data_IF_773175021328
#
_entry.id   IF_773175021328
#
_cell.length_a   1.000
_cell.length_b   1.000
_cell.length_c   1.000
_cell.angle_alpha   90.00
_cell.angle_beta   90.00
_cell.angle_gamma   90.00
#
_symmetry.space_group_name_H-M   'P 1'
#
loop_
_entity.id
_entity.type
_entity.pdbx_description
1 polymer ?
#
# COMPACT_ATOMS: atom_id res chain seq x y z
N UNK A 1 -18.39 -2.37 -6.44
CA UNK A 1 -18.00 -1.40 -4.99
C UNK A 1 -17.03 -2.33 -4.47
N UNK A 2 -15.84 -1.12 -3.91
CA UNK A 2 -14.76 -1.57 -3.12
C UNK A 2 -15.27 -1.76 -1.97
N UNK A 3 -14.75 -2.33 -0.86
CA UNK A 3 -14.65 -2.44 0.55
C UNK A 3 -13.64 -2.82 1.30
N UNK A 4 -12.76 -2.00 1.64
CA UNK A 4 -11.70 -1.89 2.67
C UNK A 4 -12.21 -2.79 4.10
N UNK A 5 -11.56 -3.94 4.38
CA UNK A 5 -11.99 -4.76 5.60
C UNK A 5 -10.52 -4.28 6.00
N UNK A 6 -10.33 -3.87 7.41
CA UNK A 6 -9.63 -3.68 8.17
C UNK A 6 -9.92 -2.86 9.89
N UNK A 7 -8.92 -3.30 10.34
CA UNK A 7 -8.97 -2.56 12.00
C UNK A 7 -8.65 -1.32 11.90
N UNK A 8 -8.88 -0.17 12.78
CA UNK A 8 -9.36 1.33 12.30
C UNK A 8 -7.23 1.52 12.73
N UNK A 9 -7.08 0.72 14.01
CA UNK A 9 -5.61 1.16 13.87
C UNK A 9 -4.57 0.15 13.14
N UNK A 10 -4.60 -0.04 12.21
CA UNK A 10 -3.94 -1.17 11.20
C UNK A 10 -3.40 0.32 10.55
N UNK A 11 -1.84 0.42 10.40
CA UNK A 11 -0.72 1.12 9.65
C UNK A 11 -0.81 0.35 8.43
N UNK A 12 -1.31 -1.20 8.15
CA UNK A 12 -0.97 -1.26 6.60
C UNK A 12 -2.38 -1.15 6.08
N UNK A 13 -3.47 -0.79 6.36
CA UNK A 13 -5.09 -0.25 6.31
C UNK A 13 -4.54 1.33 5.85
N UNK A 14 -4.13 2.19 6.51
CA UNK A 14 -3.09 3.59 6.03
C UNK A 14 -2.69 3.50 4.53
N UNK A 15 -1.72 2.47 4.56
CA UNK A 15 -1.49 2.49 3.51
C UNK A 15 -2.48 2.03 2.10
N UNK A 16 -2.94 1.05 2.08
CA UNK A 16 -4.03 0.78 1.27
C UNK A 16 -5.04 2.06 1.59
N UNK A 17 -5.48 3.18 1.78
CA UNK A 17 -6.23 3.98 1.73
C UNK A 17 -6.08 4.95 0.71
N UNK A 18 -4.30 5.33 1.32
CA UNK A 18 -3.43 5.84 0.54
C UNK A 18 -3.46 5.55 -1.03
N UNK A 19 -3.33 4.06 -1.65
CA UNK A 19 -3.60 3.82 -2.92
C UNK A 19 -4.89 3.78 -3.58
N UNK A 20 -5.69 3.65 -2.86
CA UNK A 20 -7.25 4.25 -3.49
C UNK A 20 -7.54 5.72 -3.21
N UNK A 21 -7.04 6.36 -2.60
CA UNK A 21 -6.82 7.85 -2.89
C UNK A 21 -6.32 7.92 -4.27
N UNK A 22 -5.07 7.38 -4.50
CA UNK A 22 -4.52 7.89 -5.74
C UNK A 22 -5.15 7.00 -6.80
N UNK A 23 -6.06 6.27 -6.85
CA UNK A 23 -6.77 5.49 -8.11
C UNK A 23 -8.27 6.34 -8.07
N UNK A 24 -8.52 7.52 -6.93
CA UNK A 24 -9.96 8.20 -7.14
C UNK A 24 -10.87 7.61 -6.90
N UNK A 25 -10.47 6.25 -6.14
CA UNK A 25 -11.57 5.19 -5.57
C UNK A 25 -12.94 5.83 -4.49
N UNK A 26 -13.47 5.98 -4.67
CA UNK A 26 -14.86 5.46 -3.39
C UNK A 26 -14.81 4.63 -3.02
N UNK A 27 -15.07 4.09 -1.80
CA UNK A 27 -14.82 2.76 -1.18
C UNK A 27 -15.56 2.66 0.06
N UNK A 28 -16.20 1.54 0.35
CA UNK A 28 -16.82 1.23 2.32
C UNK A 28 -15.37 0.97 2.55
N UNK A 29 -15.85 1.42 4.30
CA UNK A 29 -14.62 0.59 5.39
C UNK A 29 -15.32 0.36 6.46
N UNK A 30 -15.18 -0.93 6.44
CA UNK A 30 -15.82 -1.93 7.60
C UNK A 30 -14.33 -2.63 8.39
N UNK A 31 -14.97 -2.25 10.05
CA UNK A 31 -13.89 -2.20 11.60
C UNK A 31 -14.71 -3.62 11.84
N UNK A 32 -14.41 -4.95 10.94
CA UNK A 32 -13.78 -5.97 11.81
C UNK A 32 -14.47 -7.48 10.97
N UNK A 33 -13.93 -9.07 11.22
CA UNK A 33 -14.36 -9.54 10.49
C UNK A 33 -13.32 -9.78 9.25
N UNK A 34 -12.81 -10.79 9.69
CA UNK A 34 -12.00 -11.71 8.50
C UNK A 34 -13.24 -13.11 8.25
N UNK A 35 -13.43 -12.90 6.63
CA UNK A 35 -14.32 -14.17 6.81
C UNK A 35 -14.02 -15.24 6.63
N UNK A 36 -12.53 -15.45 6.83
CA UNK A 36 -11.52 -16.29 6.33
C UNK A 36 -11.08 -17.26 7.78
N UNK A 37 -11.56 -16.35 8.79
CA UNK A 37 -10.48 -16.59 10.30
C UNK A 37 -9.29 -16.99 10.08
N UNK A 38 -8.25 -15.96 9.38
CA UNK A 38 -6.93 -16.29 9.53
C UNK A 38 -5.87 -15.48 10.78
N UNK A 39 -6.12 -15.28 11.84
CA UNK A 39 -5.34 -14.74 13.00
C UNK A 39 -5.15 -12.98 12.26
N UNK A 40 -4.40 -12.51 12.83
CA UNK A 40 -3.12 -10.99 12.47
C UNK A 40 -3.10 -10.76 10.71
N UNK A 41 -3.88 -11.61 10.27
CA UNK A 41 -4.01 -11.32 8.28
C UNK A 41 -5.27 -10.65 7.56
N UNK A 42 -6.21 -9.95 8.91
CA UNK A 42 -7.50 -9.22 8.58
C UNK A 42 -7.32 -8.20 7.88
N UNK A 43 -6.62 -8.43 6.98
CA UNK A 43 -6.93 -7.03 6.02
C UNK A 43 -7.45 -7.18 4.36
N UNK A 44 -8.19 -6.90 3.76
CA UNK A 44 -8.37 -7.37 2.60
C UNK A 44 -9.40 -6.41 2.33
N UNK A 45 -9.28 -6.46 0.06
CA UNK A 45 -10.02 -5.67 0.13
C UNK A 45 -11.52 -6.56 -1.14
N UNK A 46 -12.54 -6.02 -0.61
CA UNK A 46 -13.54 -6.75 -0.87
C UNK A 46 -13.88 -5.73 -2.26
N UNK A 47 -14.14 -7.06 -3.65
CA UNK A 47 -15.18 -6.25 -5.37
C UNK A 47 -16.11 -7.00 -5.37
N UNK A 48 -17.01 -6.81 -5.40
CA UNK A 48 -18.43 -7.66 -5.44
C UNK A 48 -18.41 -8.52 -4.61
N UNK A 49 -18.12 -9.85 -5.01
CA UNK A 49 -18.08 -10.76 -4.16
C UNK A 49 -16.94 -11.39 -4.23
N UNK A 50 -15.51 -11.06 -4.93
CA UNK A 50 -14.67 -11.24 -4.80
C UNK A 50 -13.83 -10.57 -3.65
N UNK A 51 -12.39 -11.36 -2.95
CA UNK A 51 -11.88 -10.71 -1.78
C UNK A 51 -9.85 -10.91 -2.36
N UNK A 52 -9.33 -10.12 -2.14
CA UNK A 52 -7.96 -10.08 -2.21
C UNK A 52 -7.14 -9.36 -0.85
N UNK A 53 -6.86 -10.22 -0.52
CA UNK A 53 -6.22 -10.12 0.82
C UNK A 53 -4.30 -10.00 0.38
N UNK A 54 -3.86 -8.76 1.32
CA UNK A 54 -2.73 -8.19 1.00
C UNK A 54 -2.40 -7.05 0.26
N UNK A 55 -1.74 -6.48 0.76
CA UNK A 55 -1.34 -4.83 0.39
C UNK A 55 -0.93 -5.04 -1.24
N UNK A 56 -0.41 -5.85 -1.34
CA UNK A 56 -0.20 -5.78 -3.27
C UNK A 56 -0.65 -6.38 -3.56
N UNK A 57 -1.34 -7.69 -3.35
CA UNK A 57 -2.09 -7.83 -4.29
C UNK A 57 -3.45 -7.20 -4.46
N UNK A 58 -3.79 -6.56 -3.45
CA UNK A 58 -4.63 -5.92 -3.53
C UNK A 58 -4.51 -4.52 -4.53
N UNK A 59 -3.58 -4.39 -4.64
CA UNK A 59 -2.57 -3.25 -5.24
C UNK A 59 -3.35 -3.32 -6.78
N UNK A 60 -2.41 -4.80 -6.95
CA UNK A 60 -2.45 -5.25 -8.89
C UNK A 60 -3.40 -5.07 -9.00
N UNK A 61 -4.81 -6.10 -7.73
CA UNK A 61 -6.00 -5.70 -8.42
C UNK A 61 -6.76 -4.58 -9.34
N UNK A 62 -6.41 -3.50 -7.80
CA UNK A 62 -6.67 -2.15 -8.28
C UNK A 62 -6.65 -1.75 -9.87
N UNK A 63 -5.38 -1.90 -10.49
CA UNK A 63 -4.50 -1.43 -11.37
C UNK A 63 -5.22 -2.33 -12.41
N UNK A 64 -5.00 -3.30 -12.39
CA UNK A 64 -5.42 -4.29 -13.29
C UNK A 64 -6.76 -3.96 -13.89
N UNK A 65 -7.86 -3.60 -13.19
CA UNK A 65 -9.20 -3.16 -13.09
C UNK A 65 -9.61 -1.31 -13.39
N UNK A 66 -8.85 -0.55 -12.89
CA UNK A 66 -8.66 0.45 -13.29
C UNK A 66 -7.59 0.78 -14.01
N UNK A 67 -7.05 0.91 -15.11
CA UNK A 67 -5.37 0.92 -15.22
C UNK A 67 -5.01 2.65 -15.63
N UNK A 68 -6.18 3.53 -15.23
CA UNK A 68 -6.01 4.40 -15.07
C UNK A 68 -7.08 5.35 -13.67
N UNK A 69 -6.61 6.48 -13.35
CA UNK A 69 -4.96 6.59 -13.53
C UNK A 69 -4.02 5.66 -12.74
N UNK A 70 -2.95 5.52 -13.79
CA UNK A 70 -1.93 4.49 -12.91
C UNK A 70 -0.94 4.41 -11.95
N UNK A 71 -1.12 3.58 -10.89
CA UNK A 71 -0.21 3.40 -10.26
C UNK A 71 1.38 3.22 -10.03
N UNK A 72 1.79 3.42 -11.51
CA UNK A 72 3.15 2.71 -12.30
C UNK A 72 2.90 4.05 -13.52
N UNK A 73 3.48 5.12 -12.78
CA UNK A 73 3.67 6.53 -13.76
C UNK A 73 4.98 6.37 -14.54
N UNK A 74 6.18 5.51 -13.96
CA UNK A 74 7.33 5.55 -15.09
C UNK A 74 7.20 4.07 -15.85
N UNK A 75 6.03 3.54 -16.07
CA UNK A 75 6.44 2.55 -17.11
C UNK A 75 6.77 0.75 -16.34
N UNK A 76 7.39 1.07 -14.99
CA UNK A 76 7.57 0.20 -14.86
C UNK A 76 6.59 -0.36 -13.00
N UNK A 77 6.89 -1.79 -12.97
CA UNK A 77 5.94 -2.36 -11.81
C UNK A 77 6.66 -3.12 -10.62
N UNK A 78 7.85 -3.42 -11.26
CA UNK A 78 8.68 -3.94 -10.53
C UNK A 78 9.27 -3.83 -9.32
N UNK A 79 9.91 -2.39 -9.26
CA UNK A 79 10.36 -1.36 -9.02
C UNK A 79 9.45 -0.50 -7.50
N UNK A 80 8.11 -0.44 -7.83
CA UNK A 80 7.38 0.11 -6.77
C UNK A 80 7.31 -0.72 -5.87
N UNK A 81 7.21 -2.68 -6.37
CA UNK A 81 6.39 -3.40 -5.82
C UNK A 81 7.88 -4.00 -4.78
N UNK A 82 8.88 -3.90 -5.39
CA UNK A 82 10.11 -4.21 -5.01
C UNK A 82 10.06 -2.93 -3.21
N UNK A 83 9.75 -1.88 -3.71
CA UNK A 83 9.65 -0.93 -2.53
C UNK A 83 8.41 -1.36 -1.45
N UNK A 84 7.95 -1.97 -1.75
CA UNK A 84 6.77 -3.09 -0.58
C UNK A 84 7.62 -3.77 0.69
N UNK A 85 8.43 -4.32 -0.49
CA UNK A 85 9.50 -4.76 0.71
C UNK A 85 10.53 -4.41 1.61
N UNK A 86 10.80 -3.53 0.64
CA UNK A 86 11.98 -2.71 1.35
C UNK A 86 11.26 -2.06 2.80
N UNK A 87 10.05 -1.30 2.23
CA UNK A 87 9.58 -0.23 3.49
C UNK A 87 8.86 -1.26 4.86
N UNK A 88 8.55 -2.30 4.26
CA UNK A 88 8.85 -3.20 5.57
C UNK A 88 9.41 -3.82 6.35
N UNK A 89 10.83 -4.08 5.84
CA UNK A 89 12.26 -3.78 6.46
C UNK A 89 12.71 -2.93 7.19
N UNK A 90 12.40 -1.58 5.95
CA UNK A 90 13.37 -0.10 6.13
C UNK A 90 12.16 0.45 7.94
N UNK A 91 10.78 -0.29 8.18
CA UNK A 91 10.00 0.36 9.44
C UNK A 91 10.57 -0.84 10.55
N UNK A 92 10.91 -1.91 9.95
CA UNK A 92 11.38 -2.89 11.46
C UNK A 92 12.64 -2.87 12.10
N UNK A 93 13.59 -2.00 11.01
CA UNK A 93 14.95 -1.85 11.11
C UNK A 93 14.83 -0.35 12.22
N UNK A 94 14.65 0.45 11.45
CA UNK A 94 13.99 2.05 12.53
C UNK A 94 13.45 1.93 13.46
N UNK A 95 12.88 0.79 14.10
CA UNK A 95 11.84 0.75 15.45
C UNK A 95 13.16 0.29 16.10
N UNK A 96 14.09 -0.43 15.89
CA UNK A 96 15.04 -1.51 16.69
C UNK A 96 16.04 -0.14 16.43
N UNK A 97 16.25 0.04 15.61
CA UNK A 97 17.67 1.13 15.36
C UNK A 97 17.34 2.87 15.06
N UNK A 98 17.09 3.58 15.77
CA UNK A 98 16.86 4.72 15.16
C UNK A 98 18.08 5.93 14.16
N UNK A 99 18.64 5.20 14.28
CA UNK A 99 20.06 5.51 13.44
C UNK A 99 19.64 5.03 11.80
N UNK A 100 19.12 3.98 11.56
CA UNK A 100 18.77 3.74 10.29
C UNK A 100 17.65 3.52 9.64
N UNK A 101 17.02 4.80 10.30
CA UNK A 101 15.83 5.81 10.22
C UNK A 101 16.60 6.58 9.18
N UNK A 102 17.28 7.30 9.26
CA UNK A 102 17.85 8.50 8.72
C UNK A 102 18.21 8.22 7.62
N UNK A 103 19.49 6.95 8.05
CA UNK A 103 20.05 5.88 6.92
C UNK A 103 18.87 5.63 5.26
N UNK A 104 17.76 5.49 5.44
CA UNK A 104 16.73 4.76 5.01
C UNK A 104 16.31 5.97 4.21
N UNK A 105 15.96 6.83 5.24
CA UNK A 105 15.43 8.07 4.54
C UNK A 105 15.87 9.07 3.59
N UNK A 106 17.25 9.22 3.70
CA UNK A 106 18.27 9.88 2.98
C UNK A 106 18.07 8.96 1.52
N UNK A 107 17.83 7.75 1.11
CA UNK A 107 17.75 6.82 0.24
C UNK A 107 16.36 7.62 -0.38
N UNK A 108 15.22 8.32 -0.31
CA UNK A 108 14.30 8.66 -0.51
C UNK A 108 14.99 10.50 -0.73
N UNK A 109 15.69 10.85 -0.12
CA UNK A 109 15.92 12.66 -0.25
C UNK A 109 17.03 12.27 -1.39
N UNK A 110 18.30 11.25 -1.45
CA UNK A 110 18.70 11.38 -2.66
C UNK A 110 17.89 11.26 -4.18
N UNK A 111 17.10 10.47 -4.28
CA UNK A 111 16.02 10.23 -5.13
C UNK A 111 15.32 11.41 -5.80
N UNK A 112 15.29 12.34 -4.44
CA UNK A 112 14.43 14.00 -4.45
C UNK A 112 15.17 14.80 -4.95
N UNK A 113 16.44 14.68 -5.05
CA UNK A 113 17.80 15.61 -4.77
C UNK A 113 17.60 16.56 -6.22
N UNK A 114 17.46 16.17 -7.54
CA UNK A 114 16.59 16.74 -8.25
C UNK A 114 15.82 18.01 -8.48
N UNK A 115 14.95 17.83 -7.26
CA UNK A 115 13.60 18.48 -6.94
C UNK A 115 12.78 18.35 -7.54
N UNK A 116 12.68 17.01 -8.36
CA UNK A 116 11.49 16.48 -9.02
C UNK A 116 10.08 15.90 -7.83
N UNK A 117 8.82 16.62 -8.16
CA UNK A 117 7.94 16.25 -7.22
C UNK A 117 7.63 14.86 -6.09
N UNK A 118 7.89 13.98 -7.01
CA UNK A 118 7.68 12.17 -6.69
C UNK A 118 8.66 11.57 -6.95
N UNK A 119 8.91 10.39 -6.22
CA UNK A 119 10.09 9.64 -6.83
C UNK A 119 10.34 8.93 -7.99
N UNK A 120 8.73 8.85 -8.89
CA UNK A 120 9.01 8.23 -10.33
C UNK A 120 8.71 9.14 -11.21
N UNK A 121 8.83 10.85 -10.90
CA UNK A 121 9.12 11.47 -12.07
C UNK A 121 7.64 12.98 -11.72
N UNK A 122 6.84 13.17 -12.31
CA UNK A 122 6.59 14.39 -12.15
C UNK A 122 4.48 13.77 -11.94
N UNK A 123 4.25 12.60 -11.81
CA UNK A 123 3.13 12.10 -11.02
C UNK A 123 3.26 11.23 -9.86
N UNK A 124 2.55 11.45 -8.58
CA UNK A 124 2.26 10.28 -7.97
C UNK A 124 2.16 9.08 -8.57
N UNK A 125 3.04 8.13 -7.64
CA UNK A 125 2.61 6.44 -7.95
C UNK A 125 3.03 5.81 -6.96
N UNK A 126 3.03 3.97 -6.73
CA UNK A 126 3.03 3.26 -5.48
C UNK A 126 4.61 3.52 -5.24
N UNK A 127 5.71 3.66 -5.50
CA UNK A 127 6.96 4.19 -5.31
C UNK A 127 6.43 5.48 -4.05
N UNK A 128 5.96 6.49 -4.37
CA UNK A 128 5.63 7.32 -3.48
C UNK A 128 4.79 7.01 -1.92
N UNK A 129 3.64 5.91 -2.53
CA UNK A 129 3.10 5.29 -1.16
C UNK A 129 4.24 4.98 -0.49
N UNK A 130 4.99 3.98 -1.15
CA UNK A 130 5.65 3.03 -0.10
C UNK A 130 6.78 3.79 0.41
N UNK A 131 7.54 4.93 0.05
CA UNK A 131 8.21 6.04 0.95
C UNK A 131 7.49 6.47 2.01
N UNK A 132 6.37 6.75 1.77
CA UNK A 132 5.44 7.95 2.04
C UNK A 132 5.47 7.03 3.58
N UNK A 133 4.58 5.74 3.05
CA UNK A 133 4.26 4.95 4.52
C UNK A 133 5.48 4.40 5.01
N UNK A 134 6.79 4.26 4.78
CA UNK A 134 7.76 4.26 6.23
C UNK A 134 8.07 5.81 6.61
N UNK A 135 8.18 6.70 6.33
CA UNK A 135 8.36 7.91 7.44
C UNK A 135 7.09 8.01 8.08
N UNK A 136 5.57 7.40 7.58
CA UNK A 136 4.37 8.04 8.48
C UNK A 136 4.32 6.61 9.59
N UNK A 137 5.13 5.42 9.31
CA UNK A 137 5.28 4.35 10.04
C UNK A 137 6.51 4.27 11.46
N UNK A 138 7.28 5.48 11.04
CA UNK A 138 8.29 5.27 12.07
C UNK A 138 7.90 6.77 13.07
N UNK A 139 9.34 6.88 13.87
CA UNK A 139 9.31 8.27 14.64
C UNK A 139 9.55 9.56 13.72
N UNK A 140 9.27 10.37 14.22
CA UNK A 140 9.36 11.95 12.96
C UNK A 140 10.96 11.90 13.14
N UNK A 141 11.73 12.32 11.87
CA UNK A 141 12.62 13.31 11.71
C UNK A 141 12.98 14.42 12.41
N UNK A 142 13.99 14.39 12.99
CA UNK A 142 13.65 16.10 13.83
C UNK A 142 14.78 16.66 12.95
N UNK A 143 15.53 16.28 11.46
CA UNK A 143 15.38 17.60 11.00
C UNK A 143 15.90 17.49 9.38
N UNK A 144 14.32 16.83 8.76
CA UNK A 144 14.24 16.19 7.15
C UNK A 144 14.98 17.37 5.88
N UNK A 145 15.93 16.69 5.26
CA UNK A 145 16.49 17.16 3.93
C UNK A 145 14.84 18.21 3.61
N UNK A 146 15.09 19.31 3.31
CA UNK A 146 14.25 20.27 2.70
C UNK A 146 12.80 19.54 1.45
N UNK A 147 13.58 18.90 0.35
CA UNK A 147 12.94 17.80 -0.44
C UNK A 147 12.21 16.96 -0.22
N UNK A 148 12.90 16.25 0.54
CA UNK A 148 12.12 15.25 1.50
C UNK A 148 10.46 15.38 2.24
N UNK A 149 11.06 16.92 3.12
CA UNK A 149 10.06 17.04 4.14
C UNK A 149 8.82 17.86 2.41
N UNK A 150 9.09 18.65 1.95
CA UNK A 150 8.49 18.71 0.92
C UNK A 150 7.38 17.59 0.20
N UNK A 151 8.20 16.81 -0.23
CA UNK A 151 7.46 15.48 -0.60
C UNK A 151 6.91 14.95 0.28
N UNK A 152 7.27 14.77 1.01
CA UNK A 152 6.67 14.09 2.20
C UNK A 152 4.71 14.59 2.45
N UNK A 153 5.23 15.87 2.53
CA UNK A 153 4.10 16.64 2.80
C UNK A 153 3.04 16.80 1.10
N UNK A 154 3.34 16.75 -0.03
CA UNK A 154 2.71 16.65 -0.56
C UNK A 154 2.18 15.30 -0.63
N UNK A 155 2.67 13.97 -1.07
CA UNK A 155 2.16 12.54 -0.46
C UNK A 155 1.39 12.93 0.62
N UNK A 156 1.54 13.34 1.46
CA UNK A 156 0.48 13.28 2.75
C UNK A 156 -0.98 13.97 2.25
N UNK A 157 -0.60 14.85 1.22
CA UNK A 157 -1.85 16.16 0.89
C UNK A 157 -2.93 15.23 -0.26
N UNK A 158 -2.40 13.88 -0.93
CA UNK A 158 -3.11 13.54 -1.77
C UNK A 158 -4.26 12.73 -0.70
N UNK A 159 -4.15 12.54 0.51
CA UNK A 159 -5.63 12.51 1.67
C UNK A 159 -5.91 10.70 1.28
N UNK A 160 -6.35 10.26 1.64
CA UNK A 160 -6.80 8.85 1.80
C UNK A 160 -8.10 8.14 1.36
N UNK A 161 -8.57 9.56 0.13
CA UNK A 161 -9.84 8.80 -0.79
C UNK A 161 -11.14 8.63 0.29
N UNK A 162 -12.09 8.54 -0.53
CA UNK A 162 -13.66 9.06 0.44
C UNK A 162 -14.00 7.74 0.92
N UNK A 163 -13.86 7.69 2.15
CA UNK A 163 -14.39 6.05 2.67
C UNK A 163 -15.84 6.59 3.21
N UNK A 164 -17.05 5.14 3.08
CA UNK A 164 -18.02 4.99 3.60
C UNK A 164 -17.69 4.19 4.32
N UNK A 165 -18.56 4.23 6.42
CA UNK A 165 -18.32 3.47 7.07
C UNK A 165 -19.59 2.69 6.35
N UNK A 166 -19.39 1.39 6.54
CA UNK A 166 -20.09 -0.07 6.09
C UNK A 166 -20.58 -0.72 7.29
N UNK A 167 -21.22 -1.67 6.99
CA UNK A 167 -21.35 -3.07 7.73
C UNK A 167 -21.53 -4.21 7.08
N UNK A 168 -21.05 -5.19 8.17
CA UNK A 168 -20.74 -6.92 7.87
C UNK A 168 -22.03 -7.23 6.54
N UNK A 169 -23.32 -6.92 7.00
CA UNK A 169 -24.58 -7.10 6.35
C UNK A 169 -24.74 -6.20 5.31
N UNK A 170 -24.25 -4.82 4.89
CA UNK A 170 -23.80 -4.13 3.86
C UNK A 170 -23.10 -5.21 3.04
N UNK A 171 -21.88 -5.22 3.29
CA UNK A 171 -20.59 -5.82 2.63
C UNK A 171 -21.09 -7.27 2.17
N UNK A 172 -22.08 -7.94 2.58
CA UNK A 172 -22.77 -8.98 2.01
C UNK A 172 -23.67 -9.12 1.01
N UNK A 173 -23.74 -8.13 1.46
CA UNK A 173 -25.78 -7.73 0.33
C UNK A 173 -24.64 -7.49 -0.98
N UNK A 174 -23.82 -7.17 -1.27
CA UNK A 174 -22.83 -6.75 -2.86
C UNK A 174 -22.99 -7.40 -3.51
N UNK A 175 -23.53 -7.42 -4.54
CA UNK A 175 -24.01 -8.11 -5.69
C UNK A 175 -22.45 -8.43 -6.24
N UNK A 176 -22.49 -9.66 -7.19
CA UNK A 176 -21.16 -9.89 -8.36
C UNK A 176 -20.85 -8.81 -9.11
N UNK A 177 -19.74 -8.51 -9.63
CA UNK A 177 -19.50 -7.72 -10.57
C UNK A 177 -18.50 -8.47 -11.70
N UNK A 178 -18.71 -8.00 -12.72
CA UNK A 178 -17.96 -9.12 -13.81
C UNK A 178 -17.06 -8.50 -13.81
N UNK A 179 -16.68 -7.38 -14.00
CA UNK A 179 -14.92 -6.80 -13.87
C UNK A 179 -13.81 -7.26 -12.94
N UNK A 180 -14.52 -7.68 -11.72
CA UNK A 180 -13.83 -8.23 -10.89
C UNK A 180 -13.77 -9.79 -11.05
N UNK A 181 -14.51 -10.19 -11.57
CA UNK A 181 -14.33 -11.53 -11.88
C UNK A 181 -13.41 -12.20 -13.04
N UNK A 182 -13.74 -11.29 -14.04
CA UNK A 182 -12.82 -11.24 -15.23
C UNK A 182 -10.93 -11.34 -14.97
N UNK A 183 -11.18 -10.78 -13.41
CA UNK A 183 -9.45 -10.08 -13.24
C UNK A 183 -8.62 -11.60 -13.16
N UNK A 184 -7.52 -11.27 -14.25
CA UNK A 184 -6.48 -12.37 -14.25
C UNK A 184 -5.35 -11.94 -13.65
N UNK A 185 -5.12 -11.86 -12.33
CA UNK A 185 -3.73 -11.56 -11.84
C UNK A 185 -2.69 -12.76 -12.11
N UNK A 186 -1.75 -12.16 -12.84
CA UNK A 186 -0.44 -13.08 -12.83
C UNK A 186 0.02 -13.82 -11.77
N UNK A 187 0.68 -14.69 -11.39
CA UNK A 187 1.30 -15.65 -10.99
C UNK A 187 1.70 -14.91 -9.41
N UNK A 188 2.10 -13.50 -9.59
CA UNK A 188 1.95 -13.03 -8.13
C UNK A 188 1.03 -13.31 -6.90
N UNK A 189 -0.32 -13.79 -7.80
CA UNK A 189 -1.66 -13.63 -7.09
C UNK A 189 -1.69 -14.77 -6.14
N UNK A 190 -0.65 -15.85 -6.09
CA UNK A 190 -0.84 -16.96 -5.33
C UNK A 190 0.12 -17.16 -4.32
N UNK A 191 -0.05 -18.12 -3.46
CA UNK A 191 1.10 -18.40 -2.29
C UNK A 191 2.28 -18.38 -2.34
N UNK A 192 2.88 -18.05 -3.27
CA UNK A 192 4.39 -17.70 -3.56
C UNK A 192 5.54 -17.30 -2.41
N UNK A 193 5.62 -18.54 -1.09
CA UNK A 193 6.93 -18.41 -0.32
C UNK A 193 7.98 -18.05 -0.67
N UNK A 194 8.36 -16.72 -0.48
CA UNK A 194 9.77 -16.97 -0.12
C UNK A 194 10.86 -16.89 1.04
N UNK A 195 11.74 -16.97 1.25
CA UNK A 195 12.71 -17.14 2.16
C UNK A 195 14.06 -16.83 1.42
N UNK A 196 14.14 -15.15 2.64
CA UNK A 196 15.31 -14.52 1.83
C UNK A 196 15.66 -14.01 3.34
N UNK A 197 17.42 -14.51 2.98
CA UNK A 197 18.31 -14.09 4.69
C UNK A 197 18.18 -12.92 5.10
N UNK A 198 17.87 -11.55 4.42
CA UNK A 198 17.93 -10.62 4.76
C UNK A 198 16.57 -9.86 5.57
N UNK A 199 15.60 -10.38 4.27
CA UNK A 199 13.86 -10.04 4.52
C UNK A 199 13.05 -10.82 5.32
N UNK A 200 13.62 -12.52 5.76
CA UNK A 200 12.95 -13.43 5.79
C UNK A 200 11.94 -14.17 5.12
N UNK A 201 11.36 -15.04 5.97
CA UNK A 201 10.40 -15.99 5.16
C UNK A 201 9.20 -14.62 5.14
N UNK A 202 8.76 -14.70 4.18
CA UNK A 202 7.50 -13.79 3.47
C UNK A 202 6.41 -15.02 2.06
N UNK A 203 5.37 -14.03 2.53
CA UNK A 203 4.85 -14.29 0.50
C UNK A 203 4.64 -13.02 -0.18
N UNK A 204 4.99 -13.33 -1.25
CA UNK A 204 5.15 -12.54 -2.39
C UNK A 204 4.11 -11.49 -2.65
N UNK A 205 2.79 -12.07 -2.31
CA UNK A 205 1.50 -10.74 -1.55
C UNK A 205 2.01 -10.46 -0.31
N UNK A 206 2.24 -10.51 0.53
CA UNK A 206 2.67 -9.87 2.09
C UNK A 206 3.78 -9.85 2.35
N UNK A 207 4.81 -8.71 2.14
CA UNK A 207 5.56 -8.44 2.78
C UNK A 207 5.47 -7.83 4.57
N UNK A 208 6.45 -8.90 5.30
CA UNK A 208 5.89 -8.75 6.48
C UNK A 208 6.66 -7.85 7.31
N UNK A 209 5.60 -6.53 7.83
CA UNK A 209 6.03 -5.75 8.91
C UNK A 209 6.42 -6.51 10.48
#
# INVERSE_FOLDING_TARGET
>A
MLVLHAHPSSSLALKLRKILALKGCAYGLTENGDPFDKGEAGIYIQWGRRFFSGAQLATLALEAASPEPTLFPNGNNGMPLALGFWSAHAIRASKQNSETLLAHAQLLARQLADGRPFLQGTRPGLADVEGWFFLTSCPAIRRPDAHLAAWHRRVHALGLGAAQTMTLTDCAAIPEEKAAQTLKLGPLARDERFDHPVLGTGNLAYPLL
#
